data_IF_170049196231
#
_entry.id   IF_170049196231
#
_cell.length_a   1.000
_cell.length_b   1.000
_cell.length_c   1.000
_cell.angle_alpha   90.00
_cell.angle_beta   90.00
_cell.angle_gamma   90.00
#
_symmetry.space_group_name_H-M   'P 1'
#
loop_
_entity.id
_entity.type
_entity.pdbx_description
1 polymer ?
#
# COMPACT_ATOMS: atom_id res chain seq x y z
N UNK A 1 6.00 3.84 15.29
CA UNK A 1 4.79 4.82 15.36
C UNK A 1 3.83 4.08 14.27
N UNK A 2 2.46 3.38 15.36
CA UNK A 2 1.64 2.10 14.40
C UNK A 2 0.51 3.14 13.51
N UNK A 3 0.18 2.11 12.98
CA UNK A 3 -1.55 3.15 12.11
C UNK A 3 -2.40 3.07 13.40
N UNK A 4 -3.32 3.88 13.25
CA UNK A 4 -4.79 3.84 14.42
C UNK A 4 -5.16 2.30 14.52
N UNK A 5 -5.73 1.56 12.76
CA UNK A 5 -6.53 0.69 12.55
C UNK A 5 -5.69 -0.61 12.88
N UNK A 6 -4.07 -0.50 12.92
CA UNK A 6 -3.09 -1.58 12.94
C UNK A 6 -3.86 -3.08 13.69
N UNK A 7 -4.17 -2.71 14.84
CA UNK A 7 -4.45 -3.68 15.89
C UNK A 7 -5.59 -4.60 15.59
N UNK A 8 -6.92 -3.56 14.57
CA UNK A 8 -7.96 -4.21 13.89
C UNK A 8 -7.34 -5.23 13.38
N UNK A 9 -6.87 -5.27 12.31
CA UNK A 9 -6.27 -5.79 10.89
C UNK A 9 -5.03 -7.00 11.61
N UNK A 10 -4.42 -6.56 12.82
CA UNK A 10 -2.94 -7.43 12.55
C UNK A 10 -3.71 -8.82 14.02
N UNK A 11 -3.06 -9.93 13.85
CA UNK A 11 -3.66 -11.03 14.52
C UNK A 11 -3.37 -12.04 14.65
N UNK A 12 -3.69 -13.38 15.59
CA UNK A 12 -3.63 -14.59 15.40
C UNK A 12 -4.22 -15.35 14.57
N UNK A 13 -4.12 -16.11 13.31
CA UNK A 13 -5.28 -16.83 13.09
C UNK A 13 -4.52 -18.35 13.12
N UNK A 14 -5.92 -19.42 12.74
CA UNK A 14 -5.56 -20.72 12.93
C UNK A 14 -4.60 -20.95 12.03
N UNK A 15 -3.60 -22.00 11.97
CA UNK A 15 -2.59 -22.54 10.94
C UNK A 15 -3.71 -23.94 10.33
N UNK A 16 -4.10 -23.97 8.98
CA UNK A 16 -4.44 -24.84 8.53
C UNK A 16 -3.65 -26.22 8.09
N UNK A 17 -2.43 -25.93 7.93
CA UNK A 17 -1.36 -27.00 8.50
C UNK A 17 -0.33 -26.64 9.46
N UNK A 18 0.16 -27.87 10.35
CA UNK A 18 1.49 -27.26 10.89
C UNK A 18 2.28 -26.83 9.68
N UNK A 19 2.72 -25.26 10.18
CA UNK A 19 4.25 -24.62 9.63
C UNK A 19 5.39 -25.32 10.38
N UNK A 20 6.28 -24.96 9.33
CA UNK A 20 7.38 -25.29 9.87
C UNK A 20 7.89 -25.10 11.47
N UNK A 21 7.22 -24.60 12.09
CA UNK A 21 7.78 -24.62 13.46
C UNK A 21 6.89 -25.26 14.41
N UNK A 22 5.80 -25.86 13.99
CA UNK A 22 4.49 -26.58 14.41
C UNK A 22 3.82 -25.88 15.06
N UNK A 23 3.56 -24.40 15.19
CA UNK A 23 2.55 -23.68 15.59
C UNK A 23 1.21 -24.27 15.48
N UNK A 24 0.44 -23.56 16.54
CA UNK A 24 -1.44 -23.98 15.86
C UNK A 24 -1.91 -22.83 15.71
N UNK A 25 -1.19 -21.82 15.87
CA UNK A 25 -1.81 -20.41 15.74
C UNK A 25 -0.58 -19.71 15.04
N UNK A 26 -1.04 -18.59 14.08
CA UNK A 26 0.22 -18.08 13.17
C UNK A 26 -0.24 -16.39 12.87
N UNK A 27 0.87 -15.75 13.00
CA UNK A 27 0.49 -14.35 12.68
C UNK A 27 -0.14 -14.44 11.18
N UNK A 28 -1.45 -13.59 10.89
CA UNK A 28 -2.60 -13.30 9.86
C UNK A 28 -1.56 -12.52 8.46
N UNK A 29 -0.56 -11.75 8.63
CA UNK A 29 0.60 -11.58 7.52
C UNK A 29 1.58 -12.21 7.01
N UNK A 30 1.79 -13.45 8.17
CA UNK A 30 2.81 -14.43 8.02
C UNK A 30 2.55 -15.48 6.55
N UNK A 31 3.76 -15.97 5.84
CA UNK A 31 3.76 -16.40 5.20
C UNK A 31 4.25 -17.61 5.90
N UNK A 32 3.01 -18.85 5.71
CA UNK A 32 3.76 -19.60 6.48
C UNK A 32 4.54 -21.17 6.27
N UNK A 33 5.15 -20.92 4.97
CA UNK A 33 5.86 -21.69 4.42
C UNK A 33 7.25 -20.69 4.88
N UNK A 34 7.49 -19.77 5.04
CA UNK A 34 8.53 -19.08 6.03
C UNK A 34 8.36 -18.98 7.13
N UNK A 35 9.69 -19.51 7.43
CA UNK A 35 9.98 -19.32 9.15
C UNK A 35 10.16 -17.93 9.47
N UNK A 36 11.37 -17.23 8.78
CA UNK A 36 11.44 -15.60 8.94
C UNK A 36 10.20 -15.18 9.18
N UNK A 37 9.39 -15.23 7.97
CA UNK A 37 8.31 -14.98 8.28
C UNK A 37 6.99 -14.48 9.20
N UNK A 38 7.11 -15.94 9.56
CA UNK A 38 6.46 -15.78 11.14
C UNK A 38 7.19 -15.81 12.13
N UNK A 39 8.53 -15.93 12.34
CA UNK A 39 9.27 -15.51 13.42
C UNK A 39 9.26 -13.87 13.63
N UNK A 40 9.17 -13.11 12.38
CA UNK A 40 9.44 -11.71 12.70
C UNK A 40 8.00 -10.67 12.62
N UNK A 41 6.29 -11.93 12.01
CA UNK A 41 5.45 -11.31 12.49
C UNK A 41 5.47 -11.84 13.66
N UNK A 42 5.64 -12.37 13.68
CA UNK A 42 4.94 -13.20 15.61
C UNK A 42 5.48 -11.61 16.45
N UNK A 43 7.18 -11.68 16.46
CA UNK A 43 7.09 -10.56 17.17
C UNK A 43 6.90 -8.84 17.28
N UNK A 44 6.06 -8.75 15.60
CA UNK A 44 5.38 -7.96 15.63
C UNK A 44 3.87 -7.47 16.49
N UNK A 45 3.19 -8.93 16.73
CA UNK A 45 2.39 -9.23 17.13
C UNK A 45 2.50 -9.35 18.75
N UNK A 46 3.34 -9.69 19.01
CA UNK A 46 4.20 -9.43 20.79
C UNK A 46 4.37 -7.70 20.69
N UNK A 47 5.07 -6.96 20.08
CA UNK A 47 5.07 -5.39 20.44
C UNK A 47 4.05 -4.96 20.51
N UNK A 48 3.24 -5.28 19.68
CA UNK A 48 1.37 -4.37 19.68
C UNK A 48 0.82 -5.46 20.62
N UNK A 49 1.33 -6.42 21.51
CA UNK A 49 0.65 -6.37 22.73
C UNK A 49 -0.67 -7.37 22.39
N UNK A 50 -0.30 -7.98 21.02
CA UNK A 50 -1.61 -9.25 20.83
C UNK A 50 -1.60 -10.45 21.58
N UNK A 51 -2.86 -10.94 22.27
CA UNK A 51 -2.40 -12.01 22.74
C UNK A 51 -2.15 -13.22 22.50
N UNK A 52 -1.34 -14.18 22.35
CA UNK A 52 -0.69 -15.40 22.32
C UNK A 52 -1.98 -16.49 22.77
N UNK A 53 -2.16 -17.14 22.56
CA UNK A 53 -2.86 -18.62 23.09
C UNK A 53 -4.16 -18.50 22.25
N UNK A 54 -4.85 -17.81 21.76
CA UNK A 54 -6.09 -17.34 21.14
C UNK A 54 -6.10 -17.23 19.59
N UNK A 55 -7.14 -17.74 18.73
CA UNK A 55 -7.21 -16.91 17.48
C UNK A 55 -7.71 -15.40 17.59
N UNK A 56 -7.36 -14.23 17.21
CA UNK A 56 -7.49 -12.91 16.96
C UNK A 56 -9.26 -12.64 16.04
N UNK A 57 -10.48 -12.01 16.62
CA UNK A 57 -10.98 -11.87 16.17
C UNK A 57 -10.67 -10.63 14.73
N UNK A 58 -9.92 -11.43 13.77
CA UNK A 58 -9.05 -10.09 12.73
C UNK A 58 -9.83 -11.02 11.46
N UNK A 59 -10.09 -10.00 10.53
CA UNK A 59 -10.49 -10.49 9.31
C UNK A 59 -9.84 -11.71 8.52
N UNK A 60 -10.91 -12.17 7.84
CA UNK A 60 -10.09 -14.01 7.07
C UNK A 60 -9.00 -13.04 6.02
N UNK A 61 -9.96 -12.60 4.96
CA UNK A 61 -9.38 -11.82 3.87
C UNK A 61 -8.93 -10.56 3.97
N UNK A 62 -7.84 -9.94 4.69
CA UNK A 62 -7.44 -8.31 5.24
C UNK A 62 -7.08 -7.46 4.12
N UNK A 63 -6.72 -7.76 2.61
CA UNK A 63 -6.72 -6.63 1.88
C UNK A 63 -7.60 -5.61 1.64
N UNK A 64 -8.80 -6.33 1.58
CA UNK A 64 -10.51 -4.90 1.62
C UNK A 64 -10.43 -4.46 2.74
N UNK A 65 -10.67 -4.86 3.96
CA UNK A 65 -10.38 -4.09 5.11
C UNK A 65 -9.11 -2.82 5.41
N UNK A 66 -7.95 -3.69 4.61
CA UNK A 66 -6.88 -2.54 5.13
C UNK A 66 -7.23 -1.18 4.11
N UNK A 67 -7.65 -1.51 2.48
CA UNK A 67 -7.95 -0.62 1.80
C UNK A 67 -9.06 0.44 2.22
N UNK A 68 -10.26 -0.12 3.35
CA UNK A 68 -10.86 0.63 3.72
C UNK A 68 -9.98 1.55 4.43
N UNK A 69 -9.52 0.58 5.96
CA UNK A 69 -9.12 1.73 7.03
C UNK A 69 -8.17 2.60 6.34
N UNK A 70 -7.83 2.43 5.30
CA UNK A 70 -6.29 3.54 4.86
C UNK A 70 -6.90 4.64 4.39
N UNK A 71 -8.58 3.99 3.72
CA UNK A 71 -9.46 5.48 3.07
C UNK A 71 -9.93 6.13 3.82
N UNK A 72 -10.26 5.72 4.91
CA UNK A 72 -10.97 5.90 6.53
C UNK A 72 -10.62 6.86 7.23
N UNK A 73 -9.07 6.37 7.46
CA UNK A 73 -7.94 7.32 7.84
C UNK A 73 -7.45 8.16 7.37
N UNK A 74 -6.89 8.10 6.24
CA UNK A 74 -6.52 9.51 5.35
C UNK A 74 -7.63 9.96 5.23
N UNK A 75 -9.00 10.18 4.92
CA UNK A 75 -10.28 11.38 4.94
C UNK A 75 -10.45 11.99 5.93
N UNK A 76 -10.43 10.91 7.31
CA UNK A 76 -10.19 11.67 8.57
C UNK A 76 -9.26 12.50 8.83
N UNK A 77 -7.77 12.24 9.03
CA UNK A 77 -6.58 13.27 9.13
C UNK A 77 -6.12 14.44 7.98
N UNK A 78 -6.42 14.00 7.08
CA UNK A 78 -5.87 15.01 5.69
C UNK A 78 -7.06 16.39 5.86
N UNK A 79 -8.78 16.34 6.17
CA UNK A 79 -9.74 16.51 6.21
C UNK A 79 -9.59 17.92 7.54
N UNK A 80 -8.81 17.41 8.45
CA UNK A 80 -8.74 17.99 9.90
C UNK A 80 -7.75 18.63 9.59
N UNK A 81 -6.45 18.16 9.20
CA UNK A 81 -5.33 18.86 9.13
C UNK A 81 -4.96 20.21 7.92
N UNK A 82 -5.93 20.35 7.05
CA UNK A 82 -6.32 21.22 5.67
C UNK A 82 -7.32 20.95 5.62
N UNK A 83 -8.93 21.87 6.07
CA UNK A 83 -9.90 21.20 5.59
C UNK A 83 -10.32 22.57 4.32
N UNK A 84 -9.52 23.68 4.25
CA UNK A 84 -9.13 24.21 3.10
C UNK A 84 -8.79 23.51 1.39
N UNK A 85 -8.33 22.81 1.96
CA UNK A 85 -7.74 21.83 0.10
C UNK A 85 -8.88 21.01 -0.56
N UNK A 86 -9.84 20.91 -0.25
CA UNK A 86 -10.73 19.88 -0.53
C UNK A 86 -10.19 19.03 -0.86
N UNK A 87 -9.87 18.04 0.13
CA UNK A 87 -9.30 16.49 -0.19
C UNK A 87 -10.71 15.98 -0.55
N UNK A 88 -10.52 14.86 -1.36
CA UNK A 88 -11.27 13.49 -1.60
C UNK A 88 -10.75 12.75 -2.31
N UNK A 89 -11.13 11.39 -0.87
CA UNK A 89 -10.44 10.02 -0.99
C UNK A 89 -11.28 9.11 -1.26
N UNK A 90 -11.20 8.42 -2.01
CA UNK A 90 -11.92 7.59 -2.77
C UNK A 90 -10.97 6.14 -2.73
N UNK A 91 -11.90 4.85 -3.04
CA UNK A 91 -11.60 3.44 -2.28
C UNK A 91 -11.63 3.34 -4.23
N UNK A 92 -10.44 2.95 -5.38
CA UNK A 92 -10.96 1.83 -6.57
C UNK A 92 -11.64 3.38 -7.71
N UNK A 93 -11.27 4.39 -7.07
CA UNK A 93 -11.08 5.34 -8.72
C UNK A 93 -10.23 4.99 -9.34
N UNK A 94 -10.77 5.05 -10.94
CA UNK A 94 -9.82 4.87 -12.10
C UNK A 94 -9.18 6.11 -12.31
N UNK A 95 -8.07 6.10 -12.53
CA UNK A 95 -7.00 7.36 -13.45
C UNK A 95 -7.82 8.23 -14.01
N UNK A 96 -8.50 8.03 -15.24
CA UNK A 96 -9.25 8.94 -16.11
C UNK A 96 -10.50 9.89 -15.45
N UNK A 97 -10.67 9.85 -14.32
CA UNK A 97 -11.65 10.13 -13.56
C UNK A 97 -10.61 11.93 -12.95
N UNK A 98 -9.07 11.95 -13.21
CA UNK A 98 -8.57 12.95 -12.56
C UNK A 98 -7.68 13.83 -14.09
N UNK A 99 -7.96 14.93 -13.85
CA UNK A 99 -7.12 16.28 -14.77
C UNK A 99 -5.81 15.39 -15.26
N UNK A 100 -4.54 14.78 -14.61
CA UNK A 100 -3.76 14.60 -15.38
C UNK A 100 -3.62 13.49 -16.27
N UNK A 101 -4.77 12.95 -16.58
CA UNK A 101 -5.31 11.44 -17.57
C UNK A 101 -6.31 11.26 -18.13
N UNK A 102 -7.07 12.93 -17.88
CA UNK A 102 -8.13 13.39 -18.73
C UNK A 102 -8.45 13.11 -19.91
N UNK A 103 -7.48 13.42 -20.60
CA UNK A 103 -7.06 12.77 -22.29
C UNK A 103 -7.47 11.13 -22.72
N UNK A 104 -7.13 10.31 -21.48
CA UNK A 104 -7.12 8.66 -21.44
C UNK A 104 -8.98 8.38 -21.76
N UNK A 105 -9.74 9.23 -20.93
CA UNK A 105 -11.02 9.28 -21.29
C UNK A 105 -11.57 9.23 -22.16
N UNK A 106 -10.83 10.07 -23.60
CA UNK A 106 -11.39 10.06 -25.00
C UNK A 106 -11.05 9.22 -25.33
N UNK A 107 -9.40 8.36 -25.56
CA UNK A 107 -9.18 7.11 -25.96
C UNK A 107 -10.40 5.84 -25.51
N UNK A 108 -10.87 5.96 -24.09
CA UNK A 108 -11.37 5.06 -23.68
C UNK A 108 -12.90 5.11 -24.05
N UNK A 109 -13.36 6.18 -24.58
CA UNK A 109 -14.56 6.23 -25.27
C UNK A 109 -14.73 5.63 -26.85
N UNK A 110 -13.15 6.21 -27.80
CA UNK A 110 -13.25 5.48 -29.08
C UNK A 110 -13.06 4.34 -28.55
N UNK A 111 -12.32 3.87 -27.94
CA UNK A 111 -12.29 2.23 -27.80
C UNK A 111 -13.34 1.35 -27.41
N UNK A 112 -14.20 2.24 -26.79
CA UNK A 112 -15.71 1.24 -26.22
C UNK A 112 -16.74 1.43 -27.62
N UNK A 113 -16.56 2.01 -28.13
CA UNK A 113 -16.93 2.26 -29.40
C UNK A 113 -16.87 1.68 -30.68
N UNK A 114 -15.78 1.07 -30.48
CA UNK A 114 -14.96 0.62 -31.71
C UNK A 114 -14.41 -0.92 -31.37
N UNK A 115 -14.78 -2.18 -31.39
CA UNK A 115 -14.14 -3.34 -30.65
C UNK A 115 -12.93 -3.97 -31.92
N UNK A 116 -12.75 -3.29 -32.52
CA UNK A 116 -11.35 -3.67 -33.53
C UNK A 116 -10.21 -2.46 -32.80
N UNK A 117 -10.76 -1.21 -32.46
CA UNK A 117 -9.83 -0.56 -31.78
C UNK A 117 -9.22 -1.20 -30.32
N UNK A 118 -10.04 -2.10 -29.48
CA UNK A 118 -9.94 -2.64 -28.52
C UNK A 118 -8.81 -3.19 -28.31
N UNK A 119 -9.21 -4.46 -29.48
CA UNK A 119 -8.05 -5.33 -29.99
C UNK A 119 -6.42 -5.00 -29.76
N UNK A 120 -6.47 -3.98 -31.19
CA UNK A 120 -5.28 -2.87 -31.54
C UNK A 120 -4.19 -2.31 -30.28
N UNK A 121 -5.51 -1.90 -29.55
CA UNK A 121 -4.78 -0.35 -28.64
C UNK A 121 -4.69 -1.35 -27.39
N UNK A 122 -5.79 -2.27 -26.46
CA UNK A 122 -5.96 -2.93 -25.42
C UNK A 122 -6.56 -2.06 -24.50
N UNK A 123 -6.40 -2.03 -23.20
CA UNK A 123 -7.04 -1.04 -22.37
C UNK A 123 -6.09 -0.86 -20.96
N UNK A 124 -5.18 -1.36 -21.25
CA UNK A 124 -3.92 -1.55 -20.15
C UNK A 124 -3.73 -0.23 -19.56
N UNK A 125 -4.01 1.07 -19.71
CA UNK A 125 -3.96 2.33 -19.09
C UNK A 125 -5.18 2.82 -18.52
N UNK A 126 -6.06 1.71 -18.47
CA UNK A 126 -7.24 2.32 -16.80
C UNK A 126 -6.89 1.56 -15.77
N UNK A 127 -5.58 2.12 -15.39
CA UNK A 127 -5.60 1.72 -13.91
C UNK A 127 -6.53 2.38 -12.91
N UNK A 128 -6.69 1.26 -12.18
CA UNK A 128 -7.45 1.53 -10.70
C UNK A 128 -6.15 1.11 -9.33
N UNK A 129 -6.12 2.25 -8.95
CA UNK A 129 -5.58 2.41 -7.97
C UNK A 129 -6.26 2.05 -6.35
N UNK A 130 -5.45 1.33 -5.29
CA UNK A 130 -6.73 0.37 -4.27
C UNK A 130 -7.44 1.66 -3.67
N UNK A 131 -6.48 3.03 -3.63
CA UNK A 131 -7.13 4.34 -2.78
C UNK A 131 -6.59 5.10 -3.35
N UNK A 132 -7.61 6.43 -3.70
CA UNK A 132 -6.32 7.58 -4.38
C UNK A 132 -7.16 8.85 -3.43
N UNK A 133 -6.24 9.62 -3.13
CA UNK A 133 -5.92 11.18 -2.95
C UNK A 133 -6.27 12.45 -3.97
N UNK A 134 -7.12 13.06 -3.63
CA UNK A 134 -7.39 14.12 -4.81
C UNK A 134 -8.14 15.01 -4.09
N UNK A 135 -7.42 16.51 -5.15
CA UNK A 135 -7.89 17.76 -5.11
C UNK A 135 -8.83 18.42 -5.77
N UNK A 136 -10.29 18.60 -5.12
CA UNK A 136 -11.20 18.89 -5.65
C UNK A 136 -11.50 20.38 -5.73
N UNK A 137 -10.61 21.38 -5.36
CA UNK A 137 -10.55 22.75 -5.27
C UNK A 137 -9.68 23.29 -5.91
N UNK A 138 -8.52 22.63 -6.71
CA UNK A 138 -7.23 22.85 -7.52
C UNK A 138 -7.89 23.47 -8.79
N UNK A 139 -8.08 24.17 -9.21
CA UNK A 139 -8.18 24.62 -10.28
C UNK A 139 -7.50 24.13 -11.54
N UNK A 140 -8.16 23.19 -12.60
CA UNK A 140 -7.47 21.82 -13.67
C UNK A 140 -8.24 22.30 -14.86
N UNK A 141 -7.34 22.21 -16.10
CA UNK A 141 -7.66 22.78 -17.53
C UNK A 141 -9.01 21.86 -17.90
N UNK A 142 -9.29 20.89 -17.41
CA UNK A 142 -9.99 20.04 -17.56
C UNK A 142 -11.59 20.03 -16.42
N UNK A 143 -11.44 20.49 -15.87
CA UNK A 143 -12.15 20.69 -14.81
C UNK A 143 -12.31 19.70 -13.91
N UNK A 144 -11.65 18.82 -13.83
CA UNK A 144 -12.30 17.19 -12.86
C UNK A 144 -11.09 17.67 -11.79
N UNK A 145 -10.69 16.75 -10.60
CA UNK A 145 -10.08 16.86 -9.61
C UNK A 145 -8.73 16.85 -9.71
N UNK A 146 -7.52 17.49 -9.42
CA UNK A 146 -5.82 16.55 -9.61
C UNK A 146 -5.94 15.37 -8.58
N UNK A 147 -5.25 14.38 -9.19
CA UNK A 147 -4.99 13.72 -8.18
C UNK A 147 -3.84 13.88 -7.27
N UNK A 148 -3.74 13.84 -6.23
CA UNK A 148 -2.34 14.45 -5.29
C UNK A 148 -1.75 13.07 -5.29
N UNK A 149 -2.19 11.71 -4.62
CA UNK A 149 -1.76 10.54 -4.40
C UNK A 149 -2.42 9.28 -5.08
N UNK A 150 -1.71 8.16 -5.24
CA UNK A 150 -2.39 6.70 -5.47
C UNK A 150 -1.69 6.01 -4.35
N UNK A 151 -2.70 5.13 -3.71
CA UNK A 151 -1.72 4.48 -2.69
C UNK A 151 -2.48 2.95 -3.18
N UNK A 152 -0.99 2.55 -3.51
CA UNK A 152 -1.41 0.61 -3.46
C UNK A 152 -1.70 0.31 -2.34
N UNK A 153 -2.49 -0.83 -2.17
CA UNK A 153 -2.91 -0.91 -0.54
C UNK A 153 -2.09 -2.70 -0.79
N UNK A 154 -1.57 -3.90 -0.04
CA UNK A 154 -1.02 -4.69 -0.05
C UNK A 154 -0.89 -5.07 1.66
N UNK A 155 -1.60 -6.53 1.85
CA UNK A 155 -1.87 -6.83 2.91
C UNK A 155 -0.04 -7.73 3.11
N UNK A 156 0.41 -8.37 2.15
CA UNK A 156 1.76 -9.04 2.15
C UNK A 156 1.60 -9.12 0.33
N UNK A 157 3.28 -9.11 0.67
CA UNK A 157 4.06 -8.99 -0.85
C UNK A 157 4.36 -10.25 -1.17
N UNK A 158 4.25 -10.61 -2.79
CA UNK A 158 4.48 -11.54 -3.06
C UNK A 158 5.31 -11.06 -4.27
N UNK A 159 6.35 -12.00 -5.17
CA UNK A 159 6.73 -11.68 -6.11
C UNK A 159 5.94 -10.89 -7.59
N UNK A 160 5.00 -11.26 -7.73
CA UNK A 160 4.09 -10.99 -8.82
C UNK A 160 3.96 -9.59 -8.23
N UNK A 161 3.19 -9.53 -7.36
CA UNK A 161 2.40 -8.45 -6.47
C UNK A 161 3.50 -6.99 -6.92
N UNK A 162 4.74 -7.27 -6.55
CA UNK A 162 5.72 -6.37 -6.83
C UNK A 162 5.69 -5.89 -7.94
N UNK A 163 6.14 -7.03 -9.11
CA UNK A 163 5.61 -6.33 -10.71
C UNK A 163 4.53 -5.80 -10.88
N UNK A 164 3.71 -6.06 -10.62
CA UNK A 164 2.39 -5.21 -10.96
C UNK A 164 2.12 -4.24 -9.92
N UNK A 165 2.93 -3.80 -9.20
CA UNK A 165 2.75 -2.21 -8.59
C UNK A 165 3.67 -1.61 -9.46
N UNK A 166 4.81 -2.17 -9.50
CA UNK A 166 5.58 -1.22 -10.43
C UNK A 166 5.47 -0.60 -12.13
N UNK A 167 4.60 -1.67 -12.38
CA UNK A 167 3.96 -1.75 -13.58
C UNK A 167 2.69 -0.57 -13.13
N UNK A 168 2.16 -0.94 -12.91
CA UNK A 168 1.01 0.54 -12.45
C UNK A 168 1.48 1.45 -12.28
N UNK A 169 2.28 2.03 -11.50
CA UNK A 169 3.10 2.96 -10.89
C UNK A 169 4.06 3.89 -12.28
N UNK A 170 4.24 2.98 -13.06
CA UNK A 170 5.17 3.14 -14.20
C UNK A 170 4.34 3.75 -15.47
N UNK A 171 2.99 3.25 -15.43
CA UNK A 171 2.41 3.64 -16.34
C UNK A 171 1.65 4.89 -16.13
N UNK A 172 1.05 4.88 -15.04
CA UNK A 172 0.96 5.97 -14.68
C UNK A 172 2.07 7.20 -14.71
N UNK A 173 2.96 7.22 -14.44
CA UNK A 173 4.03 7.80 -15.00
C UNK A 173 4.17 8.61 -16.21
N UNK A 174 3.99 7.72 -16.88
CA UNK A 174 3.97 7.78 -18.33
C UNK A 174 2.65 8.38 -19.45
N UNK A 175 1.75 7.93 -18.65
CA UNK A 175 0.70 8.89 -18.87
C UNK A 175 0.58 9.65 -18.37
N UNK A 176 0.60 10.38 -17.72
CA UNK A 176 0.48 11.55 -16.83
C UNK A 176 0.80 12.80 -17.70
N UNK A 177 -0.37 13.80 -17.92
CA UNK A 177 0.04 15.43 -18.38
C UNK A 177 -0.08 16.18 -17.09
N UNK A 178 1.26 17.10 -16.89
CA UNK A 178 1.05 18.16 -15.81
C UNK A 178 1.63 17.14 -14.55
N UNK A 179 1.09 17.72 -13.45
CA UNK A 179 2.14 17.52 -11.89
C UNK A 179 2.01 15.52 -11.80
N UNK A 180 3.28 15.07 -11.45
CA UNK A 180 2.70 13.67 -11.28
C UNK A 180 2.38 13.63 -9.47
N UNK A 181 1.55 12.91 -8.94
CA UNK A 181 0.77 12.17 -7.92
C UNK A 181 1.82 11.38 -7.51
N UNK A 182 2.18 11.18 -5.95
CA UNK A 182 3.03 10.49 -4.78
C UNK A 182 1.93 9.17 -5.55
N UNK A 183 3.39 8.06 -5.73
CA UNK A 183 2.94 6.97 -5.82
C UNK A 183 3.61 6.26 -4.97
N UNK A 184 2.39 5.29 -3.87
CA UNK A 184 3.18 4.97 -2.29
C UNK A 184 2.44 3.83 -2.32
N UNK A 185 2.72 2.57 -1.77
CA UNK A 185 2.21 1.16 -1.20
C UNK A 185 2.07 1.43 0.47
N UNK A 186 1.10 1.01 0.38
CA UNK A 186 0.55 0.37 2.02
C UNK A 186 0.68 -0.88 2.64
N UNK A 187 1.25 -1.53 3.30
CA UNK A 187 1.42 -2.65 3.38
C UNK A 187 1.99 -2.80 5.16
N UNK A 188 1.26 -4.84 5.20
CA UNK A 188 1.57 -4.82 6.54
C UNK A 188 2.56 -6.24 6.55
N UNK A 189 3.33 -6.63 5.29
CA UNK A 189 4.18 -7.38 5.02
C UNK A 189 5.72 -7.21 6.29
N UNK A 190 5.70 -8.39 6.54
CA UNK A 190 6.55 -8.53 7.82
C UNK A 190 8.59 -8.84 7.09
N UNK A 191 8.39 -9.18 6.15
CA UNK A 191 9.64 -9.87 5.35
C UNK A 191 10.38 -8.36 5.12
N UNK A 192 11.32 -7.74 5.85
CA UNK A 192 12.36 -6.83 5.02
C UNK A 192 12.59 -7.02 3.27
N UNK A 193 13.02 -8.10 3.44
CA UNK A 193 13.26 -8.47 1.78
C UNK A 193 12.71 -8.10 0.64
N UNK A 194 10.92 -8.52 1.08
CA UNK A 194 10.11 -8.26 0.45
C UNK A 194 9.47 -7.01 0.33
N UNK A 195 9.57 -6.15 1.39
CA UNK A 195 9.81 -4.58 1.62
C UNK A 195 10.83 -3.92 0.86
N UNK A 196 12.15 -4.26 0.98
CA UNK A 196 12.76 -3.88 -0.24
C UNK A 196 12.73 -4.29 -1.89
N UNK A 197 12.16 -5.44 -2.04
CA UNK A 197 11.99 -5.50 -3.32
C UNK A 197 10.88 -4.40 -4.22
N UNK A 198 9.95 -4.26 -3.33
CA UNK A 198 9.33 -2.68 -3.75
C UNK A 198 9.87 -1.44 -3.83
N UNK A 199 10.48 -1.43 -2.58
CA UNK A 199 10.96 0.17 -2.14
C UNK A 199 12.63 -0.23 -3.31
N UNK A 200 12.85 -0.87 -3.82
CA UNK A 200 14.12 -0.95 -4.40
C UNK A 200 13.55 -0.57 -5.49
N UNK A 201 14.01 0.71 -6.45
CA UNK A 201 13.48 0.86 -7.82
C UNK A 201 14.40 2.56 -7.82
N UNK A 202 14.04 2.51 -9.42
CA UNK A 202 14.21 4.24 -10.11
C UNK A 202 13.43 5.11 -10.28
N UNK A 203 12.70 5.10 -9.31
CA UNK A 203 11.60 6.19 -8.97
C UNK A 203 10.47 5.71 -9.39
N UNK A 204 9.46 4.62 -9.57
CA UNK A 204 8.41 4.15 -10.09
C UNK A 204 7.33 4.12 -8.65
N UNK A 205 8.03 3.84 -7.42
CA UNK A 205 7.69 4.21 -5.79
C UNK A 205 7.91 4.99 -5.24
N UNK A 206 7.25 6.34 -4.71
CA UNK A 206 8.25 7.02 -4.23
C UNK A 206 8.72 6.52 -2.56
N UNK A 207 7.43 6.02 -2.22
CA UNK A 207 7.79 5.14 -0.70
C UNK A 207 6.68 3.98 -0.15
N UNK A 208 7.30 2.98 0.51
CA UNK A 208 6.31 1.96 1.12
C UNK A 208 6.20 2.49 2.56
N UNK A 209 5.15 2.12 3.09
CA UNK A 209 4.33 2.65 4.54
C UNK A 209 3.77 1.25 5.13
N UNK A 210 4.66 1.25 6.07
CA UNK A 210 4.20 0.16 6.80
C UNK A 210 3.37 0.25 8.11
N UNK A 211 2.37 -0.12 8.36
CA UNK A 211 1.08 -0.01 9.23
C UNK A 211 1.12 -0.40 10.38
N UNK A 212 2.39 -1.31 11.05
CA UNK A 212 2.97 -1.17 12.31
C UNK A 212 4.68 -1.42 12.23
N UNK A 213 5.17 -0.02 11.68
CA UNK A 213 6.81 -0.23 11.54
C UNK A 213 7.03 -0.10 12.89
N UNK A 214 6.84 0.33 13.56
CA UNK A 214 8.07 0.40 15.28
C UNK A 214 8.09 -1.25 15.62
N UNK A 215 6.95 -1.73 15.53
CA UNK A 215 6.71 -3.13 16.18
C UNK A 215 7.71 -3.97 15.04
N UNK A 216 7.44 -3.32 13.71
CA UNK A 216 8.60 -4.45 13.01
C UNK A 216 9.75 -3.92 13.33
N UNK A 217 10.48 -3.09 13.35
CA UNK A 217 11.85 -2.72 13.45
C UNK A 217 12.12 -3.42 14.92
N UNK A 218 11.28 -3.48 15.89
CA UNK A 218 11.56 -3.80 17.12
C UNK A 218 11.83 -5.54 17.04
N UNK A 219 10.73 -6.21 16.27
CA UNK A 219 11.02 -7.56 15.99
C UNK A 219 11.80 -7.81 15.09
N UNK A 220 12.26 -7.11 13.89
CA UNK A 220 13.71 -7.36 12.73
C UNK A 220 14.85 -7.19 13.85
N UNK A 221 14.83 -6.41 14.66
CA UNK A 221 16.52 -6.38 15.89
C UNK A 221 16.35 -7.47 16.36
N UNK A 222 15.31 -8.49 16.83
CA UNK A 222 15.28 -9.28 17.68
C UNK A 222 14.72 -10.70 17.34
N UNK A 223 14.22 -10.72 15.79
CA UNK A 223 14.24 -11.83 15.54
C UNK A 223 14.84 -12.63 14.01
N UNK A 224 15.26 -11.42 12.98
CA UNK A 224 15.86 -11.67 11.84
C UNK A 224 16.89 -11.83 11.63
N UNK A 225 17.19 -13.02 10.85
CA UNK A 225 18.51 -13.11 9.89
C UNK A 225 19.33 -12.05 9.61
N UNK A 226 20.63 -12.10 8.97
CA UNK A 226 21.09 -11.22 8.50
C UNK A 226 20.86 -10.50 7.38
N UNK A 227 20.29 -11.22 6.39
CA UNK A 227 19.72 -10.94 5.03
C UNK A 227 18.39 -9.98 5.31
N UNK A 228 17.47 -10.65 6.55
CA UNK A 228 16.69 -9.48 6.77
C UNK A 228 17.30 -8.07 7.49
N UNK A 229 17.49 -8.13 8.32
CA UNK A 229 18.54 -7.37 8.75
C UNK A 229 19.33 -6.54 7.89
N UNK A 230 19.95 -6.86 7.25
CA UNK A 230 20.88 -5.63 6.38
C UNK A 230 19.76 -5.40 5.35
N UNK A 231 18.50 -6.11 5.09
CA UNK A 231 17.75 -5.51 4.07
C UNK A 231 17.07 -4.58 4.84
N UNK A 232 16.29 -4.56 5.78
CA UNK A 232 15.77 -3.22 6.76
C UNK A 232 16.70 -2.25 6.76
N UNK A 233 17.56 -2.75 7.33
CA UNK A 233 19.04 -0.98 7.85
C UNK A 233 19.43 -0.47 6.10
N UNK A 234 19.27 -0.89 5.07
CA UNK A 234 18.52 -0.55 3.92
C UNK A 234 18.09 0.09 3.42
N UNK A 235 16.92 -0.21 3.44
CA UNK A 235 15.92 0.29 2.98
C UNK A 235 15.40 1.52 3.96
N UNK A 236 15.31 1.50 5.25
CA UNK A 236 15.14 2.26 6.16
C UNK A 236 16.01 3.55 6.39
N UNK A 237 17.68 3.14 6.13
CA UNK A 237 18.73 4.06 5.93
C UNK A 237 18.05 4.87 4.95
N UNK A 238 18.18 4.79 3.72
CA UNK A 238 17.35 5.23 2.55
C UNK A 238 16.03 6.54 2.33
N UNK A 239 15.48 5.65 3.86
CA UNK A 239 14.07 6.23 3.88
C UNK A 239 13.27 5.79 2.97
N UNK A 240 13.40 4.77 2.37
CA UNK A 240 12.06 3.58 1.10
C UNK A 240 10.73 3.35 2.09
N UNK A 241 11.15 2.38 3.37
CA UNK A 241 10.30 2.39 3.92
C UNK A 241 10.42 3.34 5.25
N UNK A 242 8.83 3.86 5.34
CA UNK A 242 8.62 4.53 6.63
C UNK A 242 7.30 4.03 7.54
N UNK A 243 7.54 4.70 8.64
CA UNK A 243 6.05 4.55 9.33
C UNK A 243 4.50 5.01 8.93
N UNK A 244 3.45 4.17 8.60
CA UNK A 244 2.47 4.98 8.11
C UNK A 244 2.03 6.45 8.43
N UNK A 245 2.25 6.66 9.75
CA UNK A 245 1.67 8.24 9.88
C UNK A 245 2.14 9.48 9.54
N UNK A 246 3.72 8.62 8.53
CA UNK A 246 4.42 9.79 8.04
C UNK A 246 3.36 10.02 6.66
N UNK A 247 2.74 8.92 6.05
CA UNK A 247 2.15 9.60 4.87
C UNK A 247 1.31 10.34 4.96
N UNK A 248 0.53 10.78 5.92
CA UNK A 248 -0.47 11.81 6.25
C UNK A 248 0.18 13.09 6.19
N UNK A 249 1.34 12.85 6.94
CA UNK A 249 2.44 14.41 7.20
C UNK A 249 2.99 14.53 5.42
N UNK A 250 3.28 13.49 5.11
CA UNK A 250 3.96 14.01 3.41
C UNK A 250 2.81 14.30 2.70
N UNK A 251 1.57 13.96 2.74
CA UNK A 251 0.57 14.26 1.84
C UNK A 251 0.07 15.86 1.60
N UNK A 252 -0.25 16.30 3.38
CA UNK A 252 -0.39 17.35 3.46
C UNK A 252 0.83 18.36 3.43
N UNK A 253 1.83 17.97 3.65
CA UNK A 253 3.34 19.02 3.07
C UNK A 253 2.83 19.36 1.51
N UNK A 254 2.75 18.84 0.81
CA UNK A 254 2.89 18.87 -0.99
C UNK A 254 1.42 19.94 -1.47
#
# INVERSE_FOLDING_TARGET
MTASFATALLGWKPSATRNKLGWSLVPNCADVDSIESVRIAAGVLDELAVPRGRASDVPKDPGGPLEQAVCDDLGWVLQRRDPQRGWRIERGAVITRFDQYAHLSEVHALVRANPELRVTVGMDYLIKPDVTVSLARVRTASGLPLLHAAVSCKWTIRSDRVQNIRHECLQMIRHRRGRQPHLVTVTAEPLPTRLASIARGTGEVDAVYHIAYDALAASVAQNANPEQADAWHEVTGQRRVLSYELLTETLASW
#
